data_IF_832848649828
#
_entry.id   IF_832848649828
#
_cell.length_a   1.000
_cell.length_b   1.000
_cell.length_c   1.000
_cell.angle_alpha   90.00
_cell.angle_beta   90.00
_cell.angle_gamma   90.00
#
_symmetry.space_group_name_H-M   'P 1'
#
loop_
_entity.id
_entity.type
_entity.pdbx_description
1 polymer ?
#
# COMPACT_ATOMS: atom_id res chain seq x y z
N UNK A 1 -5.97 -7.24 23.63
CA UNK A 1 -7.00 -8.06 24.08
C UNK A 1 -7.86 -7.00 23.93
N UNK A 2 -8.18 -6.23 24.58
CA UNK A 2 -9.30 -4.90 24.22
C UNK A 2 -10.04 -4.78 22.68
N UNK A 3 -9.34 -4.60 21.76
CA UNK A 3 -9.34 -4.46 20.23
C UNK A 3 -10.00 -5.20 19.89
N UNK A 4 -9.51 -6.74 19.82
CA UNK A 4 -9.99 -7.83 19.37
C UNK A 4 -11.38 -8.58 19.99
N UNK A 5 -11.79 -8.08 21.40
CA UNK A 5 -13.00 -8.08 21.91
C UNK A 5 -14.54 -7.78 20.78
N UNK A 6 -13.92 -5.92 21.00
CA UNK A 6 -14.24 -4.81 19.89
C UNK A 6 -14.78 -5.12 19.05
N UNK A 7 -13.58 -6.15 17.78
CA UNK A 7 -13.33 -6.44 16.60
C UNK A 7 -14.18 -7.50 16.27
N UNK A 8 -14.45 -8.48 17.78
CA UNK A 8 -15.40 -9.66 17.07
C UNK A 8 -17.07 -9.52 17.58
N UNK A 9 -16.96 -8.13 18.47
CA UNK A 9 -18.30 -8.64 19.02
C UNK A 9 -18.82 -7.41 17.78
N UNK A 10 -18.39 -6.81 17.45
CA UNK A 10 -18.89 -5.10 16.66
C UNK A 10 -18.56 -5.18 15.55
N UNK A 11 -17.07 -5.00 15.00
CA UNK A 11 -16.78 -4.89 13.24
C UNK A 11 -16.99 -6.36 12.42
N UNK A 12 -16.91 -7.17 13.28
CA UNK A 12 -17.01 -8.53 12.40
C UNK A 12 -18.35 -8.68 12.24
N UNK A 13 -18.86 -8.23 12.50
CA UNK A 13 -20.72 -9.06 12.40
C UNK A 13 -21.32 -7.52 11.44
N UNK A 14 -20.71 -6.50 11.18
CA UNK A 14 -20.93 -5.39 10.10
C UNK A 14 -20.41 -5.57 8.53
N UNK A 15 -21.00 -5.31 7.74
CA UNK A 15 -20.38 -5.23 6.65
C UNK A 15 -18.97 -4.74 6.58
N UNK A 16 -17.59 -5.20 5.46
CA UNK A 16 -16.82 -4.97 5.71
C UNK A 16 -16.17 -3.38 5.41
N UNK A 17 -16.62 -2.59 4.57
CA UNK A 17 -16.93 -1.69 3.53
C UNK A 17 -17.23 -0.16 4.76
N UNK A 18 -18.98 -0.53 5.01
CA UNK A 18 -18.87 0.42 6.42
C UNK A 18 -18.18 0.18 7.49
N UNK A 19 -17.42 -0.97 8.13
CA UNK A 19 -16.56 -1.16 9.41
C UNK A 19 -15.46 -0.32 9.07
N UNK A 20 -14.87 -0.33 7.69
CA UNK A 20 -13.52 0.24 7.18
C UNK A 20 -14.01 2.01 7.31
N UNK A 21 -15.20 2.59 6.91
CA UNK A 21 -15.97 3.89 6.86
C UNK A 21 -15.75 4.49 8.22
N UNK A 22 -16.12 3.39 9.21
CA UNK A 22 -16.40 3.52 10.61
C UNK A 22 -15.22 3.87 11.69
N UNK A 23 -13.86 2.84 10.97
CA UNK A 23 -12.71 2.79 11.14
C UNK A 23 -12.17 4.02 11.42
N UNK A 24 -12.33 4.64 10.27
CA UNK A 24 -11.46 5.56 9.34
C UNK A 24 -12.10 7.14 9.85
N UNK A 25 -13.34 7.11 10.19
CA UNK A 25 -13.96 8.34 10.90
C UNK A 25 -13.71 8.34 12.50
N UNK A 26 -13.23 7.22 12.92
CA UNK A 26 -12.31 6.85 14.45
C UNK A 26 -10.80 7.46 14.30
N UNK A 27 -10.22 7.04 13.26
CA UNK A 27 -9.14 7.73 13.24
C UNK A 27 -9.14 8.98 13.06
N UNK A 28 -9.71 9.72 12.17
CA UNK A 28 -9.75 10.90 11.96
C UNK A 28 -10.28 12.00 13.12
N UNK A 29 -11.58 11.47 13.30
CA UNK A 29 -11.89 12.22 14.79
C UNK A 29 -10.74 12.24 16.29
N UNK A 30 -10.42 11.05 16.17
CA UNK A 30 -9.25 11.18 17.26
C UNK A 30 -8.38 11.98 16.80
N UNK A 31 -7.32 11.78 15.53
CA UNK A 31 -6.72 12.76 15.31
C UNK A 31 -6.99 14.26 15.28
N UNK A 32 -8.11 14.43 14.99
CA UNK A 32 -8.57 16.32 15.22
C UNK A 32 -8.41 16.58 16.46
N UNK A 33 -8.77 15.85 17.33
CA UNK A 33 -9.13 16.33 18.97
C UNK A 33 -7.77 15.77 20.02
N UNK A 34 -7.08 15.25 18.88
CA UNK A 34 -5.48 14.99 19.54
C UNK A 34 -5.16 13.49 20.28
N UNK A 35 -5.95 12.96 20.21
CA UNK A 35 -5.64 11.56 20.71
C UNK A 35 -4.73 10.59 20.19
N UNK A 36 -4.53 10.98 18.99
CA UNK A 36 -3.46 9.95 18.05
C UNK A 36 -2.63 10.63 18.40
N UNK A 37 -2.01 11.47 19.02
CA UNK A 37 -1.14 11.77 19.72
C UNK A 37 0.10 10.67 20.62
N UNK A 38 -1.08 10.61 21.87
CA UNK A 38 -0.27 9.69 22.66
C UNK A 38 -0.06 8.23 22.31
N UNK A 39 -0.06 7.86 21.16
CA UNK A 39 -0.09 6.80 20.39
C UNK A 39 1.57 7.03 19.56
N UNK A 40 1.84 8.45 19.65
CA UNK A 40 2.63 8.75 19.28
C UNK A 40 4.69 7.60 19.26
N UNK A 41 4.97 7.31 18.51
CA UNK A 41 6.79 6.58 18.74
C UNK A 41 7.26 7.78 19.04
N UNK A 42 8.44 7.99 19.79
CA UNK A 42 9.89 8.44 19.94
C UNK A 42 10.67 7.62 19.82
N UNK A 43 11.11 7.72 18.30
CA UNK A 43 11.93 6.88 17.99
C UNK A 43 13.59 7.93 18.71
N UNK A 44 14.51 6.97 19.31
CA UNK A 44 15.41 7.41 19.72
C UNK A 44 17.00 7.61 18.54
N UNK A 45 16.48 7.69 17.32
CA UNK A 45 17.30 7.32 15.97
C UNK A 45 17.52 5.67 15.77
N UNK A 46 17.54 4.87 16.92
CA UNK A 46 17.60 3.64 16.44
C UNK A 46 16.38 3.12 15.79
N UNK A 47 16.87 2.39 14.25
CA UNK A 47 16.09 1.82 13.48
C UNK A 47 15.31 2.59 12.58
N UNK A 48 15.57 3.96 12.45
CA UNK A 48 15.41 4.73 11.57
C UNK A 48 16.67 4.47 10.30
N UNK A 49 15.78 4.35 8.99
CA UNK A 49 15.97 3.66 7.90
C UNK A 49 16.05 5.44 6.62
N UNK A 50 17.34 5.13 5.66
CA UNK A 50 17.67 6.07 5.15
C UNK A 50 17.39 5.05 3.38
N UNK A 51 16.55 6.21 2.94
CA UNK A 51 16.23 5.07 1.51
C UNK A 51 15.80 6.17 0.18
N UNK A 52 16.20 5.91 -0.65
CA UNK A 52 16.07 6.93 -2.00
C UNK A 52 15.70 8.42 -1.66
N UNK A 53 16.98 8.62 -0.69
CA UNK A 53 17.03 9.97 -0.25
C UNK A 53 16.28 10.86 0.79
N UNK A 54 15.43 9.85 1.67
CA UNK A 54 14.17 9.92 2.53
C UNK A 54 14.97 9.65 4.27
N UNK A 55 14.48 9.95 4.80
CA UNK A 55 14.49 9.69 6.46
C UNK A 55 13.41 9.28 6.98
N UNK A 56 13.45 7.77 7.12
CA UNK A 56 12.10 7.23 7.89
C UNK A 56 12.52 6.98 9.68
N UNK A 57 11.36 7.64 10.15
CA UNK A 57 11.42 7.29 11.47
C UNK A 57 11.48 5.83 12.07
N UNK A 58 11.17 4.63 11.45
CA UNK A 58 11.04 3.54 11.62
C UNK A 58 10.78 2.80 10.18
N UNK A 59 10.74 1.09 10.08
CA UNK A 59 10.95 0.52 8.84
C UNK A 59 9.32 0.46 8.28
N UNK A 60 8.47 0.60 9.33
CA UNK A 60 7.02 0.03 9.01
C UNK A 60 5.92 1.29 8.66
N UNK A 61 5.21 0.52 7.29
CA UNK A 61 4.49 2.28 7.34
C UNK A 61 3.20 0.91 6.98
N UNK A 62 2.06 2.22 6.51
CA UNK A 62 0.51 1.32 6.12
C UNK A 62 0.79 1.17 4.40
N UNK A 63 0.42 0.41 4.02
CA UNK A 63 0.32 -0.12 2.36
C UNK A 63 -0.61 1.08 2.06
N UNK A 64 -0.56 1.30 0.43
CA UNK A 64 -1.99 1.79 -0.22
C UNK A 64 -3.28 1.21 -0.02
N UNK A 65 -4.62 1.56 -0.30
CA UNK A 65 -5.79 0.90 -0.30
C UNK A 65 -6.49 1.48 1.32
N UNK A 66 -5.74 1.34 2.10
CA UNK A 66 -6.13 2.03 3.13
C UNK A 66 -6.41 3.44 3.48
N UNK A 67 -6.04 4.52 3.23
CA UNK A 67 -6.36 5.69 3.43
C UNK A 67 -6.16 5.93 1.50
N UNK A 68 -7.21 6.13 0.58
CA UNK A 68 -7.90 6.41 -0.32
C UNK A 68 -7.22 7.91 -1.05
N UNK A 69 -7.79 8.53 -0.43
CA UNK A 69 -8.16 10.12 -0.70
C UNK A 69 -7.46 10.91 0.29
N UNK A 70 -6.27 10.66 1.09
CA UNK A 70 -5.38 11.18 1.80
C UNK A 70 -5.71 12.13 2.95
N UNK A 71 -7.13 11.47 3.73
CA UNK A 71 -7.78 12.02 4.74
C UNK A 71 -7.62 12.06 6.25
N UNK A 72 -6.65 11.00 5.81
CA UNK A 72 -6.03 10.39 7.85
C UNK A 72 -4.28 10.64 8.05
N UNK A 73 -3.65 10.63 6.82
CA UNK A 73 -2.29 10.72 6.64
C UNK A 73 -1.74 10.93 8.23
N UNK A 74 -1.84 12.60 8.78
CA UNK A 74 -1.05 12.65 10.02
C UNK A 74 -1.66 11.83 11.28
N UNK A 75 -2.81 11.05 11.53
CA UNK A 75 -3.73 10.56 12.58
C UNK A 75 -3.13 9.12 12.26
N UNK A 76 -2.45 8.66 10.81
CA UNK A 76 -1.80 7.04 11.21
C UNK A 76 -0.29 7.28 11.49
N UNK A 77 0.43 8.17 10.99
CA UNK A 77 1.27 8.83 11.43
C UNK A 77 1.47 8.72 13.03
N UNK A 78 0.42 9.05 13.26
CA UNK A 78 0.44 9.18 14.99
C UNK A 78 0.08 8.38 15.90
N UNK A 79 -0.50 7.15 14.47
CA UNK A 79 -0.74 6.14 15.12
C UNK A 79 0.28 4.89 15.27
N UNK A 80 1.80 5.67 14.56
CA UNK A 80 3.22 4.94 14.59
C UNK A 80 3.14 4.15 13.55
N UNK A 81 2.81 4.38 12.44
CA UNK A 81 3.14 4.68 11.22
C UNK A 81 3.91 5.74 10.39
N UNK A 82 5.44 5.36 10.00
CA UNK A 82 6.72 5.81 9.68
C UNK A 82 6.57 6.60 8.04
N UNK A 83 5.50 5.49 7.16
CA UNK A 83 4.77 6.05 6.21
C UNK A 83 4.23 5.82 5.89
N UNK A 84 2.57 6.33 5.21
CA UNK A 84 1.73 6.54 4.81
C UNK A 84 1.23 6.56 3.24
N UNK A 85 1.43 5.18 2.14
CA UNK A 85 0.97 5.07 1.05
C UNK A 85 0.06 5.33 1.07
N UNK A 86 -0.69 6.66 0.30
CA UNK A 86 -2.04 6.90 0.11
C UNK A 86 -2.68 6.36 -1.54
N UNK A 87 -3.89 6.18 -1.53
CA UNK A 87 -4.37 5.80 -2.76
C UNK A 87 -4.64 4.64 -2.70
N UNK A 88 -4.85 3.63 -3.70
CA UNK A 88 -4.50 4.08 -5.28
C UNK A 88 -5.19 5.11 -5.99
N UNK A 89 -4.87 6.62 -6.28
CA UNK A 89 -5.46 7.45 -6.89
C UNK A 89 -5.44 7.53 -8.65
N UNK A 90 -6.38 7.78 -9.12
CA UNK A 90 -6.59 8.03 -11.06
C UNK A 90 -6.06 9.41 -11.14
N UNK A 91 -6.24 9.74 -12.12
CA UNK A 91 -6.31 10.93 -12.91
C UNK A 91 -7.56 11.27 -13.09
N UNK A 92 -8.41 10.83 -13.21
CA UNK A 92 -9.96 11.02 -13.00
C UNK A 92 -10.97 10.43 -11.61
N UNK A 93 -11.63 10.98 -11.36
CA UNK A 93 -12.43 10.56 -10.31
C UNK A 93 -13.28 9.20 -9.97
N UNK A 94 -13.30 8.23 -9.73
CA UNK A 94 -14.03 6.78 -9.64
C UNK A 94 -14.72 6.21 -8.57
N UNK A 95 -15.86 6.32 -8.88
CA UNK A 95 -16.75 5.29 -7.75
C UNK A 95 -15.96 4.02 -7.37
N UNK A 96 -15.18 3.12 -8.06
CA UNK A 96 -14.88 2.12 -7.72
C UNK A 96 -16.09 0.87 -8.43
N UNK A 97 -15.71 -0.39 -8.11
CA UNK A 97 -16.93 -1.19 -8.33
C UNK A 97 -17.82 -1.18 -7.73
N UNK A 98 -18.98 -2.24 -8.25
CA UNK A 98 -20.59 -2.48 -7.26
C UNK A 98 -20.09 -3.01 -5.99
N UNK A 99 -21.02 -2.59 -5.10
CA UNK A 99 -20.83 -3.12 -3.95
C UNK A 99 -21.74 -4.14 -3.95
N UNK A 100 -21.76 -5.56 -2.88
CA UNK A 100 -20.19 -5.79 -1.80
C UNK A 100 -19.19 -5.76 -2.89
N UNK A 101 -18.38 -5.09 -2.21
CA UNK A 101 -16.63 -5.20 -3.00
C UNK A 101 -15.68 -5.64 -1.98
N UNK A 102 -15.94 -6.13 -0.74
CA UNK A 102 -14.81 -6.18 0.53
C UNK A 102 -15.12 -6.90 1.55
N UNK A 103 -14.53 -8.09 1.54
CA UNK A 103 -14.96 -9.62 2.30
C UNK A 103 -14.16 -9.85 3.23
N UNK A 104 -14.19 -10.10 4.32
CA UNK A 104 -13.68 -10.52 5.16
C UNK A 104 -13.16 -11.77 5.82
N UNK A 105 -12.30 -12.67 5.52
CA UNK A 105 -12.12 -14.15 5.70
C UNK A 105 -11.81 -14.68 7.34
N UNK A 106 -12.34 -14.47 7.94
CA UNK A 106 -11.87 -14.45 9.55
C UNK A 106 -10.87 -15.63 9.57
N UNK A 107 -11.43 -16.75 9.84
CA UNK A 107 -10.06 -18.05 10.09
C UNK A 107 -8.86 -17.61 8.91
N UNK A 108 -8.85 -17.07 7.53
CA UNK A 108 -7.81 -17.05 7.36
C UNK A 108 -6.86 -15.81 7.74
N UNK A 109 -7.50 -14.64 8.51
CA UNK A 109 -7.06 -13.09 8.91
C UNK A 109 -6.73 -12.51 7.58
N UNK A 110 -7.85 -12.44 7.03
CA UNK A 110 -7.54 -12.21 5.26
C UNK A 110 -8.77 -11.27 4.71
N UNK A 111 -8.80 -11.35 3.96
CA UNK A 111 -9.61 -9.98 3.31
C UNK A 111 -9.32 -10.65 1.51
N UNK A 112 -10.50 -10.71 1.03
CA UNK A 112 -10.68 -10.45 -0.56
C UNK A 112 -11.24 -8.88 -0.96
N UNK A 113 -10.78 -8.13 -2.02
CA UNK A 113 -11.20 -6.87 -2.08
C UNK A 113 -11.35 -6.97 -3.97
N UNK A 114 -12.47 -6.11 -4.31
CA UNK A 114 -12.68 -5.85 -5.77
C UNK A 114 -13.07 -4.72 -5.30
N UNK A 115 -12.44 -3.10 -5.18
CA UNK A 115 -12.57 -2.08 -4.92
C UNK A 115 -12.49 -1.11 -6.43
N UNK A 116 -11.44 -1.17 -7.25
CA UNK A 116 -11.54 -0.85 -8.48
C UNK A 116 -11.15 0.54 -8.31
N UNK A 117 -10.08 0.75 -7.36
CA UNK A 117 -9.56 2.09 -6.93
C UNK A 117 -10.57 3.54 -6.71
N UNK A 118 -11.61 3.01 -6.18
CA UNK A 118 -12.54 4.24 -5.51
C UNK A 118 -11.59 5.35 -5.08
N UNK A 119 -11.73 6.17 -5.82
CA UNK A 119 -11.42 7.68 -5.14
C UNK A 119 -11.45 8.86 -5.82
N UNK A 120 -10.96 9.93 -5.72
CA UNK A 120 -11.67 11.58 -5.64
C UNK A 120 -10.85 12.36 -6.21
N UNK A 121 -9.77 11.52 -7.31
CA UNK A 121 -9.47 11.95 -8.55
C UNK A 121 -7.76 12.45 -7.99
N UNK A 122 -6.90 12.49 -9.15
CA UNK A 122 -5.61 13.12 -8.84
C UNK A 122 -5.66 14.90 -8.36
N UNK A 123 -6.35 15.68 -9.02
CA UNK A 123 -6.94 16.86 -8.74
C UNK A 123 -7.14 17.47 -7.44
N UNK A 124 -7.89 16.33 -7.03
CA UNK A 124 -9.07 16.70 -5.58
C UNK A 124 -7.85 16.58 -4.37
N UNK A 125 -7.25 15.16 -4.54
CA UNK A 125 -6.17 14.70 -3.60
C UNK A 125 -4.89 15.65 -3.70
N UNK A 126 -4.46 15.90 -4.95
CA UNK A 126 -3.09 16.68 -4.41
C UNK A 126 -3.73 18.26 -4.14
N UNK A 127 -4.83 19.35 -4.00
CA UNK A 127 -4.79 20.13 -3.55
C UNK A 127 -5.58 19.72 -1.91
N UNK A 128 -5.56 18.73 -1.42
CA UNK A 128 -5.38 18.19 0.21
C UNK A 128 -4.08 17.90 0.53
N UNK A 129 -3.43 17.37 0.08
CA UNK A 129 -1.97 16.83 0.41
C UNK A 129 -1.27 18.64 0.48
N UNK A 130 -1.26 19.32 -0.65
CA UNK A 130 -1.00 20.87 -0.48
C UNK A 130 -1.64 21.51 0.89
N UNK A 131 -3.02 21.77 0.89
CA UNK A 131 -3.08 22.05 2.41
C UNK A 131 -2.79 21.18 3.57
N UNK A 132 -2.61 19.92 3.24
CA UNK A 132 -1.82 19.14 4.36
C UNK A 132 -0.88 19.72 5.19
N UNK A 133 0.16 19.86 3.92
CA UNK A 133 1.68 20.18 3.86
C UNK A 133 1.78 22.01 4.62
N UNK A 134 0.72 22.46 3.95
CA UNK A 134 1.36 23.91 4.13
C UNK A 134 0.75 24.07 5.91
N UNK A 135 -0.45 22.87 6.12
CA UNK A 135 -0.76 22.93 7.41
C UNK A 135 0.05 22.49 9.44
N UNK A 136 0.91 21.74 8.29
CA UNK A 136 1.96 20.53 9.34
C UNK A 136 3.32 20.57 9.05
N UNK A 137 4.04 21.00 7.77
CA UNK A 137 5.37 20.86 7.52
C UNK A 137 5.59 19.60 7.76
N UNK A 138 6.97 19.59 8.57
CA UNK A 138 7.88 18.88 8.65
C UNK A 138 6.70 17.72 10.00
N UNK A 139 6.13 17.48 10.53
CA UNK A 139 5.35 17.25 11.36
C UNK A 139 4.40 16.09 10.51
N UNK A 140 4.78 15.54 9.55
CA UNK A 140 4.04 14.94 9.07
C UNK A 140 4.73 13.34 8.90
N UNK A 141 4.19 11.96 8.56
CA UNK A 141 4.98 10.94 8.60
C UNK A 141 5.40 11.11 6.87
N UNK A 142 6.96 10.17 6.23
CA UNK A 142 6.75 9.88 5.33
C UNK A 142 5.29 10.06 4.11
N UNK A 143 5.46 10.31 2.93
CA UNK A 143 4.00 10.34 2.52
C UNK A 143 4.11 9.75 0.81
N UNK A 144 4.05 8.55 0.57
CA UNK A 144 3.92 7.51 -1.01
C UNK A 144 2.49 7.96 -1.29
N UNK A 145 2.54 8.40 -2.44
CA UNK A 145 1.40 8.20 -3.52
C UNK A 145 1.55 7.69 -4.05
N UNK A 146 0.51 6.43 -4.18
CA UNK A 146 -0.13 5.43 -5.11
C UNK A 146 -0.71 5.59 -6.51
N UNK A 147 -0.19 5.56 -7.38
CA UNK A 147 -0.92 6.34 -8.55
C UNK A 147 -1.80 4.48 -9.60
N UNK A 148 -2.98 5.20 -10.25
CA UNK A 148 -2.97 3.85 -11.40
C UNK A 148 -3.95 4.28 -12.25
N UNK A 149 -3.58 3.56 -13.47
CA UNK A 149 -4.59 3.79 -14.62
C UNK A 149 -6.49 4.07 -13.98
N UNK A 150 -6.91 5.20 -14.78
CA UNK A 150 -8.31 5.16 -14.54
C UNK A 150 -9.10 4.58 -15.52
N UNK A 151 -10.17 3.58 -15.02
CA UNK A 151 -11.36 2.72 -15.65
C UNK A 151 -11.62 2.92 -16.67
N UNK A 152 -12.10 4.21 -16.87
CA UNK A 152 -12.73 4.80 -18.17
C UNK A 152 -11.58 4.97 -19.40
N UNK A 153 -10.34 5.03 -19.13
CA UNK A 153 -9.17 4.89 -20.09
C UNK A 153 -8.60 3.55 -20.61
N UNK A 154 -8.62 3.79 -21.68
CA UNK A 154 -8.00 1.81 -22.33
C UNK A 154 -6.38 2.14 -22.05
N UNK A 155 -6.47 0.91 -21.94
CA UNK A 155 -4.68 0.24 -22.29
C UNK A 155 -4.26 0.85 -22.32
N UNK A 156 -4.09 1.30 -24.17
CA UNK A 156 -3.61 1.75 -24.83
C UNK A 156 -3.24 3.19 -24.67
N UNK A 157 -4.01 3.96 -23.75
CA UNK A 157 -3.82 5.17 -23.35
C UNK A 157 -3.45 5.30 -21.94
N UNK A 158 -2.83 4.21 -21.27
CA UNK A 158 -2.62 4.22 -19.75
C UNK A 158 -1.27 5.38 -19.73
N UNK A 159 -0.01 5.11 -20.48
CA UNK A 159 0.72 6.42 -20.42
C UNK A 159 0.74 7.59 -20.18
N UNK A 160 -0.57 7.92 -20.84
CA UNK A 160 -0.89 9.71 -20.85
C UNK A 160 -2.18 10.02 -19.94
N UNK A 161 -2.39 8.67 -18.87
CA UNK A 161 -3.28 9.01 -17.96
C UNK A 161 -2.22 8.76 -16.19
N UNK A 162 -2.13 8.15 -16.43
CA UNK A 162 -0.32 8.18 -15.38
C UNK A 162 0.63 9.32 -15.17
N UNK A 163 0.45 9.99 -16.64
CA UNK A 163 1.09 11.17 -16.76
C UNK A 163 0.56 12.44 -15.48
N UNK A 164 -0.85 12.52 -16.35
CA UNK A 164 -1.26 13.13 -15.81
C UNK A 164 -1.71 13.18 -14.40
N UNK A 165 -1.43 12.12 -14.04
CA UNK A 165 -1.63 11.52 -12.37
C UNK A 165 -0.61 11.99 -11.62
N UNK A 166 0.98 11.74 -12.48
CA UNK A 166 2.40 11.74 -11.70
C UNK A 166 2.35 13.49 -11.50
N UNK A 167 2.06 14.04 -13.05
CA UNK A 167 2.11 15.75 -13.04
C UNK A 167 1.55 16.16 -11.49
N UNK A 168 0.44 16.01 -11.31
CA UNK A 168 -0.78 16.39 -10.45
C UNK A 168 -0.25 16.28 -8.99
N UNK A 169 0.17 15.17 -8.66
CA UNK A 169 0.92 14.49 -7.56
C UNK A 169 2.02 14.82 -6.82
N UNK A 170 3.02 14.61 -8.10
CA UNK A 170 4.81 14.62 -7.32
C UNK A 170 4.81 15.48 -6.52
N UNK A 171 4.45 16.83 -6.65
CA UNK A 171 5.09 18.23 -6.15
C UNK A 171 4.65 17.81 -4.57
N UNK A 172 3.77 17.34 -4.52
CA UNK A 172 2.74 16.84 -2.96
C UNK A 172 3.52 15.61 -2.46
N UNK A 173 4.02 14.35 -3.63
CA UNK A 173 4.56 13.22 -2.45
C UNK A 173 5.75 13.49 -2.02
N UNK A 174 6.25 12.46 -1.20
CA UNK A 174 7.45 12.26 -0.84
C UNK A 174 8.20 10.81 -1.82
N UNK A 175 7.52 10.28 -2.22
CA UNK A 175 7.51 9.25 -3.09
C UNK A 175 5.98 8.56 -3.96
N UNK A 176 6.27 8.39 -5.43
CA UNK A 176 5.43 8.07 -6.39
C UNK A 176 5.36 6.30 -6.08
N UNK A 177 4.46 5.74 -6.18
CA UNK A 177 4.07 5.15 -6.64
C UNK A 177 3.73 3.97 -7.79
N UNK A 178 3.67 3.23 -8.76
CA UNK A 178 3.07 3.12 -10.12
C UNK A 178 2.54 1.38 -9.75
N UNK A 179 1.32 1.56 -9.65
CA UNK A 179 -0.05 0.44 -9.76
C UNK A 179 -0.03 0.16 -10.92
N UNK A 180 0.44 -0.75 -11.65
CA UNK A 180 -0.10 -1.63 -12.73
C UNK A 180 -0.43 -3.56 -12.23
N UNK A 181 -0.60 -3.50 -10.75
CA UNK A 181 -0.78 -4.75 -10.12
C UNK A 181 -1.75 -4.99 -9.39
N UNK A 182 -3.20 -4.40 -9.92
CA UNK A 182 -4.41 -4.60 -9.41
C UNK A 182 -5.29 -5.80 -10.32
N UNK A 183 -5.40 -6.71 -9.59
CA UNK A 183 -6.80 -7.29 -9.89
C UNK A 183 -7.90 -6.81 -10.29
N UNK A 184 -8.28 -5.67 -10.21
CA UNK A 184 -9.82 -4.99 -9.91
C UNK A 184 -9.87 -4.02 -10.67
N UNK A 185 -9.36 -4.72 -12.07
CA UNK A 185 -9.15 -3.04 -12.87
C UNK A 185 -9.27 -4.04 -14.60
N UNK A 186 -10.25 -3.92 -15.41
CA UNK A 186 -9.24 -4.58 -16.46
C UNK A 186 -8.42 -4.67 -17.08
N UNK A 187 -7.26 -5.00 -17.42
CA UNK A 187 -6.44 -5.14 -18.45
C UNK A 187 -5.25 -4.45 -17.49
N UNK A 188 -5.31 -3.88 -16.51
CA UNK A 188 -4.37 -3.70 -15.78
C UNK A 188 -3.33 -4.27 -15.38
N UNK A 189 -3.19 -5.51 -15.22
CA UNK A 189 -2.28 -6.33 -15.33
C UNK A 189 -1.84 -6.64 -16.23
N UNK A 190 -1.57 -6.70 -17.40
CA UNK A 190 -1.49 -6.86 -18.72
C UNK A 190 -0.03 -5.88 -19.25
N UNK A 191 -0.64 -4.59 -17.98
CA UNK A 191 0.50 -3.54 -18.26
C UNK A 191 1.92 -4.31 -17.69
N UNK A 192 2.18 -5.45 -16.80
CA UNK A 192 3.33 -5.48 -15.79
C UNK A 192 4.56 -6.42 -16.96
N UNK A 193 4.44 -6.81 -18.22
CA UNK A 193 5.31 -6.71 -19.23
C UNK A 193 5.90 -5.52 -19.70
N UNK A 194 7.35 -6.27 -19.40
CA UNK A 194 8.15 -4.69 -19.64
C UNK A 194 8.24 -4.17 -20.74
N UNK A 195 7.62 -4.45 -22.25
CA UNK A 195 7.18 -3.42 -23.08
C UNK A 195 6.04 -2.56 -22.90
N UNK A 196 5.08 -3.00 -22.27
CA UNK A 196 4.08 -2.07 -21.52
C UNK A 196 4.13 -0.94 -20.63
N UNK A 197 5.50 -1.42 -19.67
CA UNK A 197 5.87 -0.99 -18.63
C UNK A 197 6.50 -0.24 -18.68
N UNK A 198 7.33 -0.06 -19.36
CA UNK A 198 8.39 0.78 -19.74
C UNK A 198 8.14 2.31 -19.91
N UNK A 199 7.08 2.21 -20.98
CA UNK A 199 6.69 4.14 -21.65
C UNK A 199 5.95 4.47 -20.21
N UNK A 200 5.57 3.87 -19.48
CA UNK A 200 4.70 4.50 -18.85
C UNK A 200 5.14 4.95 -17.63
N UNK A 201 6.38 4.18 -16.87
CA UNK A 201 7.54 4.50 -16.24
C UNK A 201 8.45 5.53 -16.63
N UNK A 202 8.39 5.92 -17.85
CA UNK A 202 9.21 7.10 -18.24
C UNK A 202 7.99 7.77 -18.42
N UNK A 203 6.88 7.95 -18.74
CA UNK A 203 5.75 9.32 -18.55
C UNK A 203 5.81 9.30 -17.24
N UNK A 204 5.92 8.89 -16.21
CA UNK A 204 5.91 9.02 -14.86
C UNK A 204 6.90 9.73 -14.21
N UNK A 205 8.46 9.06 -14.82
CA UNK A 205 10.08 9.86 -14.28
C UNK A 205 10.22 11.14 -15.01
N UNK A 206 9.24 11.74 -16.44
CA UNK A 206 9.78 12.62 -16.49
C UNK A 206 8.87 14.01 -16.10
N UNK A 207 7.52 13.46 -15.40
CA UNK A 207 6.67 14.65 -14.58
C UNK A 207 7.31 14.34 -12.82
N UNK A 208 7.93 13.22 -12.43
CA UNK A 208 7.94 13.03 -11.03
C UNK A 208 9.56 14.32 -10.65
N UNK A 209 10.44 14.79 -11.68
CA UNK A 209 10.98 15.90 -11.00
C UNK A 209 12.38 15.02 -10.56
N UNK A 210 12.39 15.35 -9.45
CA UNK A 210 13.07 14.76 -8.02
C UNK A 210 12.90 13.99 -7.24
N UNK A 211 11.10 13.69 -7.24
CA UNK A 211 10.59 12.61 -6.48
C UNK A 211 10.28 11.14 -6.82
N UNK A 212 11.21 10.55 -6.07
CA UNK A 212 11.38 9.41 -5.76
C UNK A 212 9.99 8.36 -6.43
N UNK A 213 10.31 7.44 -7.56
CA UNK A 213 9.39 6.74 -7.67
C UNK A 213 9.82 5.26 -7.93
N UNK A 214 8.90 4.32 -7.45
CA UNK A 214 8.48 3.15 -7.46
C UNK A 214 7.72 2.66 -8.20
N UNK A 215 7.62 0.89 -8.36
CA UNK A 215 7.03 0.03 -9.38
C UNK A 215 6.43 -1.05 -8.29
N UNK A 216 4.77 -1.01 -8.61
CA UNK A 216 4.28 -1.93 -7.22
C UNK A 216 3.55 -3.09 -8.04
N UNK A 217 4.53 -4.60 -7.79
CA UNK A 217 3.81 -5.51 -8.60
C UNK A 217 2.90 -6.32 -7.96
N UNK A 218 2.30 -7.57 -8.68
CA UNK A 218 2.03 -8.82 -8.20
C UNK A 218 2.23 -9.52 -7.89
N UNK A 219 2.11 -10.25 -6.65
CA UNK A 219 2.84 -11.42 -6.71
C UNK A 219 2.62 -13.12 -7.18
N UNK A 220 1.43 -12.61 -8.33
CA UNK A 220 0.86 -13.75 -8.96
C UNK A 220 1.79 -13.81 -10.71
N UNK A 221 2.90 -12.68 -10.77
CA UNK A 221 3.82 -13.07 -11.53
C UNK A 221 4.69 -14.09 -11.59
N UNK A 222 5.17 -14.70 -13.48
CA UNK A 222 5.76 -15.44 -13.06
C UNK A 222 7.63 -14.68 -12.95
N UNK A 223 8.78 -15.98 -12.27
CA UNK A 223 9.25 -15.12 -11.14
C UNK A 223 10.66 -14.80 -12.72
N UNK A 224 10.31 -15.58 -13.56
CA UNK A 224 11.45 -14.76 -14.66
C UNK A 224 10.39 -13.31 -14.71
N UNK A 225 9.27 -13.02 -14.94
CA UNK A 225 9.05 -11.54 -15.22
C UNK A 225 8.89 -10.50 -13.76
N UNK A 226 9.09 -11.07 -12.57
CA UNK A 226 9.61 -10.62 -11.62
C UNK A 226 10.58 -10.15 -11.93
N UNK A 227 12.08 -10.95 -12.58
CA UNK A 227 13.12 -10.63 -12.61
C UNK A 227 13.44 -9.63 -13.80
N UNK A 228 12.23 -9.38 -14.77
CA UNK A 228 12.63 -8.51 -15.99
C UNK A 228 12.25 -7.25 -15.50
N UNK A 229 10.99 -7.25 -14.90
CA UNK A 229 10.75 -6.01 -13.53
C UNK A 229 11.54 -5.77 -12.96
N UNK A 230 12.53 -6.09 -12.26
CA UNK A 230 13.13 -5.93 -11.29
C UNK A 230 14.79 -5.23 -12.25
N UNK A 231 15.25 -5.56 -13.68
CA UNK A 231 15.89 -5.38 -14.33
C UNK A 231 15.82 -3.84 -14.63
N UNK A 232 14.22 -3.85 -15.11
CA UNK A 232 13.30 -2.59 -16.00
C UNK A 232 13.71 -1.36 -14.72
N UNK A 233 13.45 -2.02 -13.67
CA UNK A 233 13.46 -0.50 -12.31
C UNK A 233 14.72 -0.08 -12.29
N UNK A 234 15.66 -1.15 -12.62
CA UNK A 234 17.26 -0.72 -12.12
C UNK A 234 17.91 0.53 -13.29
N UNK A 235 16.75 -0.19 -14.46
CA UNK A 235 17.69 0.43 -16.09
C UNK A 235 16.95 1.58 -15.82
N UNK A 236 16.13 2.08 -16.10
CA UNK A 236 15.61 3.18 -15.91
C UNK A 236 15.53 4.37 -14.66
N UNK A 237 16.37 3.72 -13.71
CA UNK A 237 16.51 4.63 -12.37
C UNK A 237 15.74 4.30 -11.41
N UNK A 238 14.43 3.69 -11.66
CA UNK A 238 13.59 4.05 -10.26
C UNK A 238 14.28 3.69 -9.22
N UNK A 239 13.64 4.22 -7.60
CA UNK A 239 14.13 4.68 -6.41
C UNK A 239 13.61 3.04 -5.73
N UNK A 240 13.13 2.30 -6.22
CA UNK A 240 12.93 0.76 -5.79
C UNK A 240 11.48 0.01 -6.27
N UNK A 241 11.23 -1.45 -5.83
CA UNK A 241 9.57 -1.85 -6.22
C UNK A 241 9.24 -1.86 -4.98
N UNK A 242 7.88 -1.90 -4.78
CA UNK A 242 6.78 -2.50 -4.16
C UNK A 242 6.52 -3.76 -4.25
N UNK A 243 6.32 -4.94 -3.33
CA UNK A 243 6.22 -6.35 -3.42
C UNK A 243 5.90 -6.95 -2.16
N UNK A 244 4.14 -7.20 -2.35
CA UNK A 244 3.69 -7.01 -3.28
C UNK A 244 2.35 -6.27 -3.33
N UNK A 245 1.54 -6.38 -4.33
CA UNK A 245 0.18 -6.66 -4.05
C UNK A 245 -0.65 -7.29 -3.79
N UNK A 246 -2.14 -7.29 -3.67
CA UNK A 246 -3.07 -8.91 -3.82
C UNK A 246 -2.75 -9.89 -4.40
N UNK A 247 -2.77 -11.50 -4.38
CA UNK A 247 -3.03 -12.42 -5.17
C UNK A 247 -4.82 -13.16 -5.45
N UNK A 248 -4.87 -13.31 -6.63
CA UNK A 248 -5.83 -14.08 -7.23
C UNK A 248 -5.87 -15.75 -6.50
N UNK A 249 -4.83 -16.36 -6.05
CA UNK A 249 -4.95 -17.78 -5.42
C UNK A 249 -5.41 -17.20 -4.07
N UNK A 250 -6.64 -18.52 -4.21
CA UNK A 250 -7.59 -18.95 -3.13
C UNK A 250 -7.07 -20.43 -2.94
N UNK A 251 -5.91 -20.74 -2.54
CA UNK A 251 -5.25 -22.02 -1.85
C UNK A 251 -4.73 -22.00 -0.83
N UNK A 252 -5.26 -22.42 -0.15
CA UNK A 252 -4.71 -23.34 1.82
C UNK A 252 -5.76 -22.53 2.21
N UNK A 253 -6.83 -22.01 2.14
CA UNK A 253 -7.96 -21.22 2.62
C UNK A 253 -8.69 -21.73 3.27
N UNK A 254 -9.09 -21.99 5.09
CA UNK A 254 -9.63 -22.44 5.77
C UNK A 254 -11.04 -21.95 6.05
N UNK A 255 -11.91 -20.53 5.59
CA UNK A 255 -12.55 -20.58 5.18
C UNK A 255 -13.67 -21.28 4.42
N UNK A 256 -14.91 -21.25 4.73
CA UNK A 256 -15.27 -22.27 3.82
C UNK A 256 -15.79 -22.06 2.37
N UNK A 257 -15.44 -23.33 1.59
CA UNK A 257 -15.08 -22.92 -0.10
C UNK A 257 -16.93 -22.25 -0.37
N UNK A 258 -17.73 -22.08 0.17
CA UNK A 258 -18.87 -21.52 -0.53
C UNK A 258 -19.10 -19.90 -0.28
N UNK A 259 -18.37 -19.95 1.17
CA UNK A 259 -18.20 -18.19 1.61
C UNK A 259 -16.91 -17.87 0.37
N UNK A 260 -16.14 -18.51 0.53
CA UNK A 260 -14.91 -18.14 -0.59
C UNK A 260 -15.75 -17.74 -2.13
N UNK A 261 -16.02 -18.39 -2.51
CA UNK A 261 -17.24 -18.83 -4.35
C UNK A 261 -18.17 -17.52 -4.04
N UNK A 262 -18.57 -17.29 -2.62
CA UNK A 262 -19.72 -16.19 -2.93
C UNK A 262 -19.25 -14.29 -3.02
N UNK A 263 -17.80 -14.67 -2.68
CA UNK A 263 -16.98 -13.37 -2.45
C UNK A 263 -16.75 -13.15 -3.69
N UNK A 264 -16.50 -14.14 -4.98
CA UNK A 264 -15.90 -13.97 -6.40
C UNK A 264 -15.02 -13.71 -6.56
N UNK A 265 -14.54 -12.99 -7.69
CA UNK A 265 -13.23 -12.38 -7.93
C UNK A 265 -12.77 -11.43 -7.05
N UNK A 266 -11.66 -10.98 -7.04
CA UNK A 266 -10.65 -9.80 -6.31
C UNK A 266 -9.59 -10.10 -5.45
N UNK A 267 -8.95 -9.36 -5.25
CA UNK A 267 -7.31 -9.59 -4.82
C UNK A 267 -7.76 -10.28 -3.45
N UNK A 268 -7.17 -11.37 -2.80
CA UNK A 268 -6.81 -11.95 -1.55
C UNK A 268 -5.24 -11.20 -0.65
N UNK A 269 -5.94 -10.65 0.57
CA UNK A 269 -4.53 -9.97 0.83
C UNK A 269 -4.49 -10.25 2.51
N UNK A 270 -4.02 -10.94 3.22
CA UNK A 270 -3.52 -11.21 4.61
C UNK A 270 -2.40 -12.16 4.63
N UNK A 271 -2.94 -13.32 5.55
CA UNK A 271 -1.77 -14.04 6.09
C UNK A 271 -1.36 -15.11 5.08
N UNK A 272 -2.41 -15.23 4.22
CA UNK A 272 -2.41 -16.52 2.88
C UNK A 272 -1.39 -15.49 2.31
N UNK A 273 -1.18 -14.40 2.00
CA UNK A 273 -0.15 -14.06 0.94
C UNK A 273 1.18 -14.12 1.94
N UNK A 274 1.52 -14.65 2.98
CA UNK A 274 2.63 -14.21 3.67
C UNK A 274 3.72 -15.18 2.85
N UNK A 275 3.56 -16.48 2.76
CA UNK A 275 4.88 -17.35 1.96
C UNK A 275 5.29 -16.55 0.68
N UNK A 276 4.20 -16.25 -0.35
CA UNK A 276 4.56 -15.85 -1.46
C UNK A 276 4.96 -14.60 -1.93
N UNK A 277 4.40 -13.72 -1.35
CA UNK A 277 5.16 -12.17 -1.09
C UNK A 277 6.78 -12.15 -0.23
N UNK A 278 6.75 -13.52 0.29
CA UNK A 278 8.64 -12.97 0.91
C UNK A 278 9.41 -13.75 -0.39
N UNK A 279 8.79 -14.86 -0.69
CA UNK A 279 9.39 -15.40 -1.98
C UNK A 279 10.12 -14.55 -2.99
N UNK A 280 9.02 -13.60 -3.59
CA UNK A 280 9.06 -12.82 -4.51
C UNK A 280 10.20 -11.85 -3.93
N UNK A 281 10.26 -11.35 -2.62
CA UNK A 281 11.06 -10.44 -1.70
C UNK A 281 12.36 -11.35 -2.18
N UNK A 282 12.63 -12.12 -1.48
CA UNK A 282 13.80 -13.13 -1.71
C UNK A 282 14.73 -12.81 -3.22
N UNK A 283 13.79 -13.32 -4.53
CA UNK A 283 13.70 -12.74 -5.80
C UNK A 283 14.13 -11.86 -5.92
N UNK A 284 13.62 -10.58 -5.48
CA UNK A 284 13.83 -9.28 -6.10
C UNK A 284 15.43 -8.77 -5.56
N UNK A 285 15.68 -9.57 -4.00
CA UNK A 285 16.84 -9.09 -3.21
C UNK A 285 17.92 -9.95 -3.87
N UNK A 286 17.75 -11.07 -4.45
CA UNK A 286 18.96 -12.06 -5.00
C UNK A 286 19.26 -11.18 -6.77
N UNK A 287 18.23 -10.81 -6.88
CA UNK A 287 18.44 -9.87 -8.64
C UNK A 287 18.64 -8.43 -8.00
N UNK A 288 18.13 -7.29 -7.45
CA UNK A 288 18.85 -6.02 -7.62
C UNK A 288 19.76 -6.08 -6.42
N UNK A 289 20.23 -7.44 -5.87
CA UNK A 289 21.53 -6.85 -4.86
C UNK A 289 21.67 -5.84 -3.89
N UNK A 290 20.42 -5.38 -3.46
CA UNK A 290 20.39 -3.91 -2.79
C UNK A 290 20.74 -2.37 -3.87
N UNK A 291 20.83 -2.34 -5.16
CA UNK A 291 21.25 -1.54 -6.23
C UNK A 291 20.26 -0.64 -5.82
N UNK A 292 18.74 -0.84 -5.40
CA UNK A 292 17.52 -0.28 -5.57
C UNK A 292 16.85 -0.87 -4.31
N UNK A 293 16.12 -0.06 -3.38
CA UNK A 293 14.97 -0.68 -2.65
C UNK A 293 13.99 -1.20 -2.72
N UNK A 294 14.03 -2.19 -1.53
CA UNK A 294 12.59 -3.45 -1.85
C UNK A 294 11.48 -2.65 -0.76
N UNK A 295 10.46 -2.25 -1.14
CA UNK A 295 8.90 -2.00 -0.02
C UNK A 295 8.68 -3.17 0.03
N UNK A 296 8.78 -4.48 1.36
CA UNK A 296 7.93 -5.35 1.24
C UNK A 296 6.29 -5.60 1.94
N UNK A 297 5.81 -5.74 1.14
CA UNK A 297 4.27 -6.01 1.75
C UNK A 297 3.77 -7.65 1.58
N UNK A 298 2.89 -7.69 2.58
CA UNK A 298 1.55 -8.82 2.39
C UNK A 298 2.32 -9.73 3.33
N UNK A 299 0.92 -10.30 3.87
CA UNK A 299 0.75 -11.25 5.38
C UNK A 299 1.31 -10.85 6.62
N UNK A 300 2.19 -10.08 6.56
CA UNK A 300 2.85 -9.50 7.44
C UNK A 300 1.76 -8.70 8.80
N UNK A 301 1.89 -9.54 10.29
CA UNK A 301 1.09 -9.25 11.38
C UNK A 301 1.93 -8.76 12.48
N UNK A 302 2.73 -9.27 12.75
CA UNK A 302 3.92 -9.07 13.90
C UNK A 302 5.04 -8.70 13.71
N UNK A 303 5.88 -7.68 14.37
CA UNK A 303 7.34 -7.65 14.43
C UNK A 303 7.84 -8.51 13.96
N UNK A 304 8.04 -9.81 14.97
CA UNK A 304 8.66 -10.89 14.40
C UNK A 304 8.90 -11.25 12.52
N UNK A 305 7.60 -11.32 11.91
CA UNK A 305 7.46 -11.19 10.37
C UNK A 305 8.23 -9.99 9.86
N UNK A 306 7.61 -8.70 10.58
CA UNK A 306 8.41 -7.45 9.73
C UNK A 306 9.97 -8.00 10.15
N UNK A 307 10.35 -8.16 10.82
CA UNK A 307 11.99 -8.25 11.18
C UNK A 307 12.18 -9.39 10.10
N UNK A 308 11.95 -9.79 10.07
CA UNK A 308 12.18 -11.45 8.64
C UNK A 308 11.92 -10.24 7.35
N UNK A 309 10.99 -9.89 6.75
CA UNK A 309 11.04 -9.34 5.83
C UNK A 309 12.56 -7.98 5.78
N UNK A 310 12.87 -7.70 6.58
CA UNK A 310 14.09 -6.59 6.71
C UNK A 310 15.35 -7.86 6.48
N UNK A 311 15.17 -9.09 7.42
CA UNK A 311 16.78 -9.71 7.33
C UNK A 311 16.96 -10.61 5.76
N UNK A 312 15.63 -10.94 5.26
CA UNK A 312 15.43 -11.10 4.10
C UNK A 312 15.99 -9.96 2.64
N UNK A 313 16.24 -8.77 3.37
CA UNK A 313 16.81 -7.67 2.52
C UNK A 313 15.85 -6.69 1.95
N UNK A 314 14.47 -6.56 2.49
CA UNK A 314 13.49 -5.36 2.41
C UNK A 314 14.23 -4.31 3.06
N UNK A 315 14.12 -2.94 2.79
CA UNK A 315 14.84 -1.42 2.66
C UNK A 315 13.31 -1.45 4.05
N UNK A 316 12.52 -1.31 3.32
CA UNK A 316 11.13 -0.84 3.91
C UNK A 316 10.33 -1.90 4.01
N UNK A 317 9.18 -1.58 5.41
CA UNK A 317 7.85 -2.68 5.33
C UNK A 317 6.72 -2.21 5.28
N UNK A 318 5.32 -2.81 4.56
CA UNK A 318 4.49 -2.22 5.06
C UNK A 318 3.16 -3.51 5.17
N UNK A 319 2.15 -3.07 5.58
CA UNK A 319 1.07 -4.11 6.12
C UNK A 319 -0.53 -3.02 5.96
N UNK A 320 -1.16 -3.78 5.58
CA UNK A 320 -2.86 -3.00 5.40
C UNK A 320 -3.75 -4.22 6.56
N UNK A 321 -3.74 -5.39 6.42
CA UNK A 321 -4.48 -6.19 6.64
C UNK A 321 -4.48 -6.85 7.94
N UNK A 322 -3.40 -7.04 8.21
CA UNK A 322 -3.01 -6.85 10.09
C UNK A 322 -3.74 -5.60 10.77
N UNK A 323 -3.51 -4.52 10.46
CA UNK A 323 -4.25 -3.58 11.11
C UNK A 323 -5.73 -3.59 11.20
N UNK A 324 -6.81 -4.31 10.06
CA UNK A 324 -7.76 -3.92 10.57
C UNK A 324 -8.02 -4.99 11.85
N UNK A 325 -7.53 -6.60 12.05
CA UNK A 325 -7.43 -7.45 12.84
C UNK A 325 -6.60 -7.13 14.39
N UNK A 326 -5.76 -6.36 14.33
CA UNK A 326 -4.62 -5.81 15.33
C UNK A 326 -5.34 -4.88 16.15
N UNK A 327 -5.74 -3.88 15.40
CA UNK A 327 -6.53 -2.56 15.61
C UNK A 327 -5.25 -1.43 15.81
N UNK A 328 -5.64 -0.16 16.13
CA UNK A 328 -5.23 1.11 16.54
C UNK A 328 -3.38 1.26 16.45
N UNK A 329 -3.63 0.34 17.64
CA UNK A 329 -2.32 0.40 18.14
C UNK A 329 -0.89 -0.24 17.71
N UNK A 330 -1.22 -1.10 16.22
CA UNK A 330 -0.78 -2.13 15.90
C UNK A 330 0.80 -2.13 15.23
N UNK A 331 0.70 -0.66 14.47
CA UNK A 331 1.60 -0.37 13.83
C UNK A 331 2.79 0.29 14.98
N UNK A 332 2.54 0.83 15.71
CA UNK A 332 3.17 1.14 17.40
C UNK A 332 3.69 0.08 17.50
N UNK A 333 2.80 -1.03 17.89
CA UNK A 333 4.04 -2.54 18.05
C UNK A 333 4.83 -2.49 17.41
N UNK A 334 4.50 -2.98 16.00
CA UNK A 334 5.53 -3.28 15.45
C UNK A 334 6.82 -2.46 15.43
N UNK A 335 6.93 -0.89 15.09
CA UNK A 335 7.39 -0.26 14.96
C UNK A 335 8.92 -0.40 16.68
N UNK A 336 7.72 0.09 17.46
CA UNK A 336 8.31 -0.14 18.81
C UNK A 336 9.83 -1.33 19.71
N UNK A 337 9.04 -2.23 18.53
CA UNK A 337 10.21 -3.67 18.91
C UNK A 337 11.29 -3.57 17.47
N UNK A 338 10.63 -3.16 16.75
CA UNK A 338 11.73 -2.87 15.51
C UNK A 338 13.39 -1.87 15.87
N UNK A 339 12.49 -0.93 16.69
CA UNK A 339 13.37 0.50 16.74
C UNK A 339 14.17 -0.42 18.51
N UNK A 340 14.06 -1.04 18.76
CA UNK A 340 14.37 -1.50 20.19
C UNK A 340 16.02 -2.05 20.12
#
# INVERSE_FOLDING_TARGET
MLYRVIFNLFFARLDAEQAHHIGMFGIRFAGAVGLTKLARIRTTGRGSVQAFGLHFDAPFGVAAGFDKNAVAIKALGELGFSHVEIGTVTALPQAGNEKPRLFRLIPDRALINRMGFNNDGAQVVAKRLEKLRARHGSNLPVIGVNIGKSRVVEVEHAESDYRASARLLAPHADYLAVNVSSPNTPGLRSLQSVEALEPILNAVLEEAGSTPVLVKIAPDLADEDIAAVADLAFDLGLAGVIATNTTISRDGLKTNPNIVAAAGAGGLSGAPLKARSLEVLRLLRARLNGRIAIISVGGIETATEAQERLDNGATLVQGYTGFIYEGPLWARRINRELTR
#
